data_IF_144485847984
#
_entry.id   IF_144485847984
#
_cell.length_a   1.000
_cell.length_b   1.000
_cell.length_c   1.000
_cell.angle_alpha   90.00
_cell.angle_beta   90.00
_cell.angle_gamma   90.00
#
_symmetry.space_group_name_H-M   'P 1'
#
loop_
_entity.id
_entity.type
_entity.pdbx_description
1 polymer ?
#
# COMPACT_ATOMS: atom_id res chain seq x y z
N UNK A 1 8.41 6.97 5.86
CA UNK A 1 7.58 5.74 5.60
C UNK A 1 7.06 5.55 7.53
N UNK A 2 5.75 5.41 6.97
CA UNK A 2 5.28 4.41 8.53
C UNK A 2 5.45 3.53 8.60
N UNK A 3 5.98 2.32 7.90
CA UNK A 3 6.51 1.00 8.31
C UNK A 3 7.36 0.40 7.36
N UNK A 4 8.66 -0.22 8.27
CA UNK A 4 9.78 -0.74 7.66
C UNK A 4 9.69 -1.97 7.38
N UNK A 5 10.51 -2.31 6.17
CA UNK A 5 10.46 -3.59 5.39
C UNK A 5 10.13 -4.93 6.24
N UNK A 6 10.87 -4.89 7.12
CA UNK A 6 10.80 -5.91 8.34
C UNK A 6 9.18 -6.08 8.50
N UNK A 7 8.72 -4.97 8.74
CA UNK A 7 6.93 -5.14 9.48
C UNK A 7 6.33 -5.07 8.73
N UNK A 8 6.58 -5.32 6.99
CA UNK A 8 5.57 -5.01 5.60
C UNK A 8 5.67 -6.42 5.44
N UNK A 9 6.61 -7.01 5.77
CA UNK A 9 7.07 -9.03 5.39
C UNK A 9 6.78 -9.46 6.52
N UNK A 10 6.70 -9.37 7.66
CA UNK A 10 6.47 -10.30 8.97
C UNK A 10 5.50 -9.86 9.55
N UNK A 11 4.92 -8.92 10.05
CA UNK A 11 3.58 -8.39 10.57
C UNK A 11 2.40 -8.45 9.39
N UNK A 12 1.11 -8.50 10.41
CA UNK A 12 -0.21 -8.24 9.56
C UNK A 12 -0.85 -7.39 10.73
N UNK A 13 -1.70 -6.06 10.61
CA UNK A 13 -2.59 -5.65 10.85
C UNK A 13 -3.59 -6.32 11.06
N UNK A 14 -4.54 -6.05 12.01
CA UNK A 14 -5.60 -6.40 12.67
C UNK A 14 -6.75 -5.99 11.70
N UNK A 15 -7.94 -6.99 11.41
CA UNK A 15 -8.88 -6.50 10.54
C UNK A 15 -9.52 -4.96 11.07
N UNK A 16 -9.95 -4.76 11.93
CA UNK A 16 -9.84 -3.20 12.63
C UNK A 16 -9.14 -2.53 11.85
N UNK A 17 -7.77 -2.39 12.31
CA UNK A 17 -7.22 -1.17 11.51
C UNK A 17 -6.86 -1.40 9.88
N UNK A 18 -7.45 -2.13 9.22
CA UNK A 18 -7.79 -2.04 7.90
C UNK A 18 -8.82 -1.46 8.20
N UNK A 19 -9.40 -2.33 8.68
CA UNK A 19 -11.15 -1.00 8.46
C UNK A 19 -11.23 0.50 8.55
N UNK A 20 -10.02 0.59 9.44
CA UNK A 20 -10.06 2.06 10.02
C UNK A 20 -9.42 2.70 8.41
N UNK A 21 -8.00 2.21 8.06
CA UNK A 21 -7.42 2.13 7.02
C UNK A 21 -8.61 2.57 5.74
N UNK A 22 -9.22 1.67 5.90
CA UNK A 22 -10.02 1.51 4.21
C UNK A 22 -11.29 2.65 4.53
N UNK A 23 -11.98 2.64 5.71
CA UNK A 23 -13.00 3.80 5.46
C UNK A 23 -11.94 5.49 5.90
N UNK A 24 -10.96 5.73 6.31
CA UNK A 24 -10.64 6.55 6.10
C UNK A 24 -9.99 7.27 4.37
N UNK A 25 -9.12 6.01 3.81
CA UNK A 25 -9.13 6.10 2.47
C UNK A 25 -10.00 5.59 1.22
N UNK A 26 -10.75 4.68 1.71
CA UNK A 26 -11.49 3.75 0.16
C UNK A 26 -11.80 5.32 -0.17
N UNK A 27 -13.12 5.62 -0.22
CA UNK A 27 -13.55 6.28 -0.69
C UNK A 27 -12.74 7.34 -1.76
N UNK A 28 -12.20 8.24 -0.68
CA UNK A 28 -11.09 9.54 -1.80
C UNK A 28 -10.33 8.43 -2.84
N UNK A 29 -9.82 7.06 -2.59
CA UNK A 29 -8.91 6.98 -3.84
C UNK A 29 -9.80 5.90 -4.30
N UNK A 30 -11.09 5.70 -4.78
CA UNK A 30 -11.83 4.93 -5.33
C UNK A 30 -12.31 6.57 -6.20
N UNK A 31 -12.12 7.75 -6.07
CA UNK A 31 -12.37 9.06 -6.85
C UNK A 31 -11.69 9.52 -6.97
N UNK A 32 -10.17 8.85 -6.91
CA UNK A 32 -8.74 9.58 -7.17
C UNK A 32 -8.54 10.84 -6.21
N UNK A 33 -8.44 11.09 -5.08
CA UNK A 33 -8.40 12.58 -4.33
C UNK A 33 -7.02 11.79 -3.31
N UNK A 34 -6.84 10.86 -3.32
CA UNK A 34 -5.60 11.18 -2.61
C UNK A 34 -4.41 11.59 -3.25
N UNK A 35 -3.95 12.26 -1.94
CA UNK A 35 -2.03 12.69 -2.79
C UNK A 35 -1.17 11.37 -2.80
N UNK A 36 -0.49 11.33 -3.57
CA UNK A 36 0.99 9.93 -3.24
C UNK A 36 1.10 9.47 -2.02
N UNK A 37 1.45 10.67 -1.22
CA UNK A 37 2.08 10.13 0.48
C UNK A 37 0.81 9.89 1.30
N UNK A 38 -0.79 10.10 0.55
CA UNK A 38 -1.95 9.42 1.11
C UNK A 38 -1.70 7.83 0.32
N UNK A 39 -1.46 7.50 -0.61
CA UNK A 39 -2.13 6.46 -1.68
C UNK A 39 -1.00 5.33 -1.24
N UNK A 40 0.67 5.98 -0.66
CA UNK A 40 1.92 5.35 -0.55
C UNK A 40 1.29 4.53 1.14
N UNK A 41 0.50 5.27 2.12
CA UNK A 41 0.26 5.17 3.29
C UNK A 41 -1.00 3.96 3.16
N UNK A 42 -1.70 4.04 2.56
CA UNK A 42 -2.85 3.43 2.23
C UNK A 42 -2.59 2.20 1.57
N UNK A 43 -1.56 1.97 0.82
CA UNK A 43 -1.12 0.58 -0.06
C UNK A 43 0.19 0.06 1.11
N UNK A 44 0.78 0.58 2.07
CA UNK A 44 1.50 0.31 3.39
C UNK A 44 0.80 -0.65 4.25
N UNK A 45 -0.44 -0.51 4.30
CA UNK A 45 -1.61 -0.71 5.56
C UNK A 45 -1.93 -2.30 4.81
N UNK A 46 -2.33 -1.87 3.49
CA UNK A 46 -3.33 -3.08 2.69
C UNK A 46 -2.18 -4.09 2.58
N UNK A 47 -0.79 -4.44 2.67
CA UNK A 47 0.32 -5.22 2.57
C UNK A 47 0.15 -5.78 3.55
N UNK A 48 -0.36 -5.71 4.58
CA UNK A 48 -0.30 -5.81 5.76
C UNK A 48 -1.56 -7.05 6.44
N UNK A 49 -2.66 -6.64 5.60
CA UNK A 49 -3.95 -6.88 5.77
C UNK A 49 -3.72 -9.03 5.66
N UNK A 50 -4.49 -9.46 6.46
CA UNK A 50 -4.72 -10.73 6.15
C UNK A 50 -5.88 -11.18 4.99
N UNK A 51 -6.48 -10.45 3.87
CA UNK A 51 -7.10 -10.82 3.04
C UNK A 51 -6.89 -10.23 1.79
N UNK A 52 -6.09 -11.57 0.90
CA UNK A 52 -5.62 -10.96 -0.12
C UNK A 52 -5.97 -10.18 -0.93
N UNK A 53 -7.23 -10.09 -1.39
CA UNK A 53 -8.07 -9.35 -1.81
C UNK A 53 -7.34 -7.73 -1.92
N UNK A 54 -6.78 -7.50 -0.57
CA UNK A 54 -5.77 -6.28 -0.09
C UNK A 54 -4.66 -6.49 -0.41
N UNK A 55 -4.30 -6.97 -0.46
CA UNK A 55 -3.11 -6.91 -1.58
C UNK A 55 -2.91 -7.32 -2.81
N UNK A 56 -3.92 -7.37 -3.76
CA UNK A 56 -3.99 -7.42 -5.10
C UNK A 56 -4.43 -5.70 -5.02
N UNK A 57 -5.07 -4.82 -4.33
CA UNK A 57 -5.16 -3.46 -4.26
C UNK A 57 -3.85 -2.89 -4.03
N UNK A 58 -3.67 -3.18 -2.79
CA UNK A 58 -2.04 -2.39 -2.74
C UNK A 58 -1.03 -2.67 -3.40
N UNK A 59 -0.74 -3.56 -4.84
CA UNK A 59 -0.10 -3.88 -5.88
C UNK A 59 -0.29 -3.02 -6.90
N UNK A 60 -1.31 -2.87 -6.90
CA UNK A 60 -2.19 -1.75 -8.16
C UNK A 60 -1.95 -0.50 -7.65
N UNK A 61 -1.79 -0.21 -6.36
CA UNK A 61 -1.35 1.51 -5.64
C UNK A 61 -0.04 1.56 -5.84
N UNK A 62 1.03 0.73 -5.92
CA UNK A 62 2.44 1.18 -6.16
C UNK A 62 2.22 0.73 -7.27
N UNK A 63 1.90 -0.11 -8.93
CA UNK A 63 2.16 -0.02 -9.68
C UNK A 63 1.40 1.64 -10.73
N UNK A 64 0.50 1.97 -9.81
CA UNK A 64 0.14 3.18 -10.27
C UNK A 64 1.41 4.57 -9.98
N UNK A 65 1.67 4.21 -8.52
CA UNK A 65 2.61 5.28 -7.94
C UNK A 65 4.07 5.50 -8.90
N UNK A 66 4.42 4.00 -9.80
CA UNK A 66 5.64 4.03 -9.97
C UNK A 66 5.71 4.56 -11.78
N UNK A 67 4.13 4.24 -12.31
CA UNK A 67 4.01 4.69 -13.36
C UNK A 67 3.73 6.16 -13.71
N UNK A 68 3.19 6.91 -12.47
CA UNK A 68 2.92 8.23 -12.54
C UNK A 68 3.88 9.35 -12.03
N UNK A 69 5.14 9.59 -12.33
CA UNK A 69 5.85 10.12 -12.13
C UNK A 69 6.02 11.65 -11.55
N UNK A 70 4.65 12.26 -11.14
CA UNK A 70 3.87 13.18 -10.17
C UNK A 70 4.99 13.04 -8.71
N UNK A 71 5.90 12.61 -8.10
CA UNK A 71 6.40 11.92 -7.15
C UNK A 71 7.34 12.60 -6.90
N UNK A 72 7.76 12.60 -5.68
CA UNK A 72 9.12 12.93 -5.81
C UNK A 72 10.23 11.58 -5.63
N UNK A 73 11.55 11.88 -6.14
CA UNK A 73 12.20 10.86 -6.45
C UNK A 73 12.46 10.23 -5.26
N UNK A 74 12.14 10.63 -3.98
CA UNK A 74 12.95 9.85 -2.41
C UNK A 74 11.63 9.09 -2.57
N UNK A 75 10.55 8.73 -2.93
CA UNK A 75 9.61 8.30 -2.55
C UNK A 75 9.68 6.78 -3.81
N UNK A 76 10.24 6.87 -4.95
CA UNK A 76 10.01 6.18 -5.95
C UNK A 76 10.62 4.25 -5.31
N UNK A 77 11.71 4.68 -4.33
CA UNK A 77 12.68 3.36 -4.22
C UNK A 77 11.45 2.60 -3.01
N UNK A 78 10.61 3.21 -1.98
CA UNK A 78 9.37 2.92 -1.33
C UNK A 78 8.31 2.68 -1.76
N UNK A 79 8.12 2.63 -3.33
CA UNK A 79 7.23 2.25 -4.65
C UNK A 79 7.13 1.07 -4.70
N UNK A 80 9.07 0.58 -5.18
CA UNK A 80 9.78 -0.25 -5.59
C UNK A 80 9.24 -1.67 -4.42
N UNK A 81 9.69 -0.94 -3.38
CA UNK A 81 9.80 -1.99 -1.88
C UNK A 81 8.45 -2.76 -2.13
N UNK A 82 7.20 -1.82 -2.10
CA UNK A 82 6.03 -2.07 -1.69
C UNK A 82 5.17 -3.49 -2.56
N UNK A 83 5.33 -2.94 -3.75
CA UNK A 83 5.54 -3.76 -4.64
C UNK A 83 6.13 -5.02 -5.10
N UNK A 84 7.21 -5.26 -4.82
CA UNK A 84 8.10 -6.50 -4.45
C UNK A 84 7.55 -7.28 -3.09
N UNK A 85 7.34 -6.05 -1.96
CA UNK A 85 6.60 -6.82 -1.25
C UNK A 85 5.55 -7.69 -1.31
N UNK A 86 4.22 -6.85 -1.91
CA UNK A 86 3.07 -7.45 -2.81
C UNK A 86 3.37 -8.46 -3.32
N UNK A 87 3.73 -8.99 -4.11
CA UNK A 87 4.49 -10.28 -5.15
C UNK A 87 4.73 -11.22 -4.29
N UNK A 88 5.68 -10.69 -3.42
CA UNK A 88 5.79 -11.78 -2.56
C UNK A 88 4.65 -12.22 -1.85
N UNK A 89 4.59 -11.69 -0.85
CA UNK A 89 2.97 -12.19 -0.27
C UNK A 89 2.12 -12.92 -1.03
N UNK A 90 1.50 -12.36 -1.99
CA UNK A 90 0.78 -13.05 -3.28
C UNK A 90 1.44 -14.55 -3.89
N UNK A 91 2.33 -14.95 -3.88
CA UNK A 91 2.97 -15.76 -4.27
C UNK A 91 2.60 -17.24 -2.82
N UNK A 92 2.94 -16.73 -2.13
CA UNK A 92 2.86 -17.94 -0.66
C UNK A 92 1.16 -17.87 -0.49
#
# INVERSE_FOLDING_TARGET
MIYNDETLLNNKVSESEVQKIVEKYGKAFKESRLNPSQELEYGQVLLQSPFEQDLFIAITIFEELIRNPRNDLNMVLEYYVGLIIGFMKVKV
#
